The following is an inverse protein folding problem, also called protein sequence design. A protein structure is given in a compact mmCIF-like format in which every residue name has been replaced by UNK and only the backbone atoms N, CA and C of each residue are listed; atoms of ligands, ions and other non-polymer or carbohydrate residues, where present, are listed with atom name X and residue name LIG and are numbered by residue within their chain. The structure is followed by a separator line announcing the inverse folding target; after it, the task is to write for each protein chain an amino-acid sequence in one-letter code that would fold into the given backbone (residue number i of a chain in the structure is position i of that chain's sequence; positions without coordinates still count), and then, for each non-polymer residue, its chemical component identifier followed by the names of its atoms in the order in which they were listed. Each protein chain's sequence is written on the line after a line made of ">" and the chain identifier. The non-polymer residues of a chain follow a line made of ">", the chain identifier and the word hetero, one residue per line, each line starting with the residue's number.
data_IF_828012890837
#
_entry.id   IF_828012890837
#
_cell.length_a   1.000
_cell.length_b   1.000
_cell.length_c   1.000
_cell.angle_alpha   90.00
_cell.angle_beta   90.00
_cell.angle_gamma   90.00
#
_symmetry.space_group_name_H-M   'P 1'
#
loop_
_entity.id
_entity.type
_entity.pdbx_description
1 polymer ?
#
# COMPACT_ATOMS: atom_id res chain seq x y z
N UNK A 1 19.55 -17.62 2.07
CA UNK A 1 17.73 -17.65 2.99
C UNK A 1 16.69 -17.96 1.77
N UNK A 2 16.22 -19.07 2.08
CA UNK A 2 14.68 -18.76 1.04
C UNK A 2 13.54 -16.95 0.83
N UNK A 3 14.05 -17.30 -0.88
CA UNK A 3 13.05 -15.46 -0.41
C UNK A 3 11.88 -15.19 0.04
N UNK A 4 11.17 -16.07 -0.06
CA UNK A 4 9.94 -16.11 0.85
C UNK A 4 9.78 -16.04 1.83
N UNK A 5 10.78 -16.51 2.89
CA UNK A 5 11.05 -16.45 3.87
C UNK A 5 11.56 -14.98 4.30
N UNK A 6 12.34 -14.26 3.45
CA UNK A 6 13.24 -13.08 3.34
C UNK A 6 11.87 -11.88 3.79
N UNK A 7 11.25 -11.84 2.50
CA UNK A 7 9.77 -10.98 2.25
C UNK A 7 8.90 -11.16 3.58
N UNK A 8 8.68 -11.98 4.11
CA UNK A 8 7.87 -12.13 5.39
C UNK A 8 8.22 -12.36 6.24
N UNK A 9 9.81 -11.97 6.73
CA UNK A 9 10.46 -11.97 8.15
C UNK A 9 10.59 -10.34 8.14
N UNK A 10 10.72 -9.64 6.93
CA UNK A 10 11.45 -8.40 6.68
C UNK A 10 10.76 -7.64 7.59
N UNK A 11 9.35 -7.09 8.32
CA UNK A 11 8.69 -6.60 8.75
C UNK A 11 9.62 -6.80 10.57
N UNK A 12 9.59 -7.86 11.20
CA UNK A 12 9.88 -8.49 12.19
C UNK A 12 11.60 -8.51 12.07
N UNK A 13 12.52 -8.47 11.01
CA UNK A 13 13.89 -8.40 11.51
C UNK A 13 14.98 -7.57 11.37
N UNK A 14 15.69 -7.15 12.10
CA UNK A 14 16.39 -6.07 12.04
C UNK A 14 15.73 -5.13 12.28
N UNK A 15 16.37 -4.13 11.60
CA UNK A 15 15.59 -2.49 11.44
C UNK A 15 14.26 -2.55 11.66
N UNK A 16 13.21 -3.54 10.88
CA UNK A 16 12.18 -3.66 10.14
C UNK A 16 11.57 -3.81 11.63
N UNK A 17 11.46 -4.50 12.63
CA UNK A 17 10.64 -4.64 13.46
C UNK A 17 10.39 -3.10 14.94
N UNK A 18 11.83 -2.13 14.17
CA UNK A 18 11.44 -0.53 15.01
C UNK A 18 10.74 -0.19 14.26
N UNK A 19 10.88 -0.13 12.88
CA UNK A 19 9.92 0.46 11.76
C UNK A 19 8.40 0.20 11.81
N UNK A 20 7.97 -1.15 12.31
CA UNK A 20 6.98 -1.91 12.42
C UNK A 20 6.17 -1.41 13.55
N UNK A 21 7.06 -1.61 15.10
CA UNK A 21 6.52 -0.90 16.16
C UNK A 21 6.07 0.40 16.33
N UNK A 22 7.12 1.46 15.42
CA UNK A 22 6.84 2.85 14.98
C UNK A 22 5.69 2.90 14.41
N UNK A 23 5.48 2.03 13.28
CA UNK A 23 4.03 2.25 12.56
C UNK A 23 2.74 2.04 12.77
N UNK A 24 3.27 1.31 13.89
CA UNK A 24 1.82 0.91 14.96
C UNK A 24 1.10 1.69 15.86
N UNK A 25 2.11 2.09 16.50
CA UNK A 25 2.02 3.26 17.39
C UNK A 25 1.60 5.02 16.79
N UNK A 26 2.31 4.90 15.78
CA UNK A 26 1.48 5.88 14.63
C UNK A 26 0.35 6.07 13.92
N UNK A 27 -0.05 4.75 13.76
CA UNK A 27 -1.65 4.41 13.56
C UNK A 27 -2.50 4.36 14.51
N UNK A 28 -2.37 3.96 15.70
CA UNK A 28 -3.08 4.11 16.55
C UNK A 28 -2.95 5.45 17.17
N UNK A 29 -2.46 6.68 16.81
CA UNK A 29 -1.72 7.77 17.27
C UNK A 29 -2.80 8.56 16.43
N UNK A 30 -2.98 8.38 14.72
CA UNK A 30 -3.28 9.04 13.95
C UNK A 30 -4.99 8.60 13.86
N UNK A 31 -4.89 7.43 14.23
CA UNK A 31 -7.08 7.08 15.09
C UNK A 31 -7.33 7.85 16.30
N UNK A 32 -6.89 8.22 17.13
CA UNK A 32 -7.09 9.30 17.91
C UNK A 32 -7.60 10.20 17.68
N UNK A 33 -6.24 10.73 17.53
CA UNK A 33 -6.13 12.39 16.60
C UNK A 33 -7.53 12.56 15.31
N UNK A 34 -7.52 11.62 15.15
CA UNK A 34 -9.01 11.44 13.81
C UNK A 34 -9.90 12.19 14.96
N UNK A 35 -10.16 11.91 16.19
CA UNK A 35 -11.43 11.82 16.95
C UNK A 35 -11.16 13.98 17.14
N UNK A 36 -10.69 14.22 17.32
CA UNK A 36 -10.62 15.65 17.58
C UNK A 36 -10.59 16.34 16.67
N UNK A 37 -11.69 17.74 16.28
CA UNK A 37 -12.30 18.41 15.36
C UNK A 37 -10.71 18.96 14.24
N UNK A 38 -11.07 20.30 13.86
CA UNK A 38 -10.33 20.71 13.00
C UNK A 38 -8.86 20.15 12.99
N UNK A 39 -8.30 20.07 14.22
CA UNK A 39 -7.33 19.59 14.39
C UNK A 39 -6.65 18.03 14.26
N UNK A 40 -7.46 17.59 14.18
CA UNK A 40 -7.60 15.71 13.99
C UNK A 40 -7.65 15.41 12.67
N UNK A 41 -8.22 16.32 12.09
CA UNK A 41 -8.22 16.16 9.81
C UNK A 41 -6.99 16.64 10.05
N UNK A 42 -6.49 17.53 10.55
CA UNK A 42 -4.93 17.85 10.00
C UNK A 42 -3.54 17.14 10.04
N UNK A 43 -3.87 16.67 11.39
CA UNK A 43 -2.53 15.47 11.95
C UNK A 43 -3.19 14.22 11.13
N UNK A 44 -4.60 13.66 10.78
CA UNK A 44 -4.45 12.42 10.02
C UNK A 44 -4.06 12.44 8.34
N UNK A 45 -3.87 13.61 7.90
CA UNK A 45 -3.72 13.87 6.68
C UNK A 45 -1.87 14.12 6.88
N UNK A 46 -1.74 14.80 7.64
CA UNK A 46 0.45 14.49 7.66
C UNK A 46 0.42 13.30 8.25
N UNK A 47 0.18 12.58 9.02
CA UNK A 47 0.41 10.87 9.25
C UNK A 47 0.07 10.21 8.17
N UNK A 48 -1.17 10.48 7.42
CA UNK A 48 -1.37 9.60 5.88
C UNK A 48 0.05 9.73 4.87
N UNK A 49 0.02 11.06 5.05
CA UNK A 49 1.03 11.32 3.64
C UNK A 49 2.37 10.93 4.61
N UNK A 50 2.72 11.13 5.94
CA UNK A 50 3.97 10.51 6.48
C UNK A 50 3.67 8.91 6.27
N UNK A 51 3.38 7.83 6.39
CA UNK A 51 2.62 6.61 6.28
C UNK A 51 3.20 6.12 4.83
N UNK A 52 2.34 7.40 3.45
CA UNK A 52 2.84 7.12 1.84
C UNK A 52 4.26 7.51 2.05
N UNK A 53 4.74 8.06 2.57
CA UNK A 53 6.20 8.65 2.05
C UNK A 53 7.19 7.61 2.58
N UNK A 54 6.50 6.79 3.92
CA UNK A 54 7.46 5.33 4.46
C UNK A 54 7.09 4.46 3.59
N UNK A 55 6.09 4.41 2.76
CA UNK A 55 6.17 3.18 1.87
C UNK A 55 7.22 3.12 0.52
N UNK A 56 7.15 4.55 0.52
CA UNK A 56 8.00 5.21 -1.13
C UNK A 56 9.29 4.83 -0.53
N UNK A 57 9.84 4.93 0.36
CA UNK A 57 11.36 5.02 0.80
C UNK A 57 11.95 3.11 1.00
N UNK A 58 10.78 2.55 1.41
CA UNK A 58 10.97 1.14 1.77
C UNK A 58 10.73 0.62 0.50
N UNK A 59 9.82 0.96 -0.49
CA UNK A 59 9.69 0.04 -1.88
C UNK A 59 11.50 0.76 -2.70
N UNK A 60 11.78 2.23 -2.62
CA UNK A 60 13.02 2.56 -3.01
C UNK A 60 14.34 1.79 -2.62
N UNK A 61 14.43 1.95 -1.33
CA UNK A 61 15.49 1.07 -0.43
C UNK A 61 15.80 -0.69 -1.05
N UNK A 62 14.33 -1.17 -1.66
CA UNK A 62 14.33 -2.68 -1.33
C UNK A 62 14.70 -2.66 -2.92
N UNK A 63 13.80 -2.11 -3.77
CA UNK A 63 14.49 -1.68 -5.21
C UNK A 63 16.10 -1.65 -5.45
N UNK A 64 16.72 -0.90 -4.85
CA UNK A 64 18.40 -0.50 -4.17
C UNK A 64 19.06 -1.71 -4.10
N UNK A 65 18.83 -3.12 -3.82
CA UNK A 65 19.13 -3.75 -2.99
C UNK A 65 19.16 -3.94 -1.33
N UNK A 66 18.56 -2.79 -1.04
CA UNK A 66 19.00 -2.62 0.49
C UNK A 66 18.06 -4.04 1.46
N UNK A 67 19.04 -4.33 2.58
CA UNK A 67 18.77 -5.91 3.36
C UNK A 67 17.52 -5.77 4.15
N UNK A 68 18.01 -4.13 4.62
CA UNK A 68 17.16 -3.63 6.05
C UNK A 68 15.90 -2.92 5.82
N UNK A 69 14.71 -2.80 7.08
CA UNK A 69 13.87 -1.53 6.57
C UNK A 69 15.07 -0.30 6.86
N UNK A 70 14.72 0.71 5.91
CA UNK A 70 15.51 1.95 5.86
C UNK A 70 14.63 2.82 7.42
N UNK A 71 15.71 3.84 7.58
CA UNK A 71 14.46 4.90 8.53
C UNK A 71 13.84 5.49 7.79
N UNK A 72 13.22 5.74 8.77
CA UNK A 72 11.61 6.49 8.81
C UNK A 72 12.19 7.64 7.40
N UNK A 73 11.71 8.83 6.40
CA UNK A 73 11.86 9.79 5.76
C UNK A 73 11.98 10.57 6.58
N UNK A 74 13.08 11.58 6.02
CA UNK A 74 13.11 12.74 6.77
C UNK A 74 11.62 14.22 6.73
N UNK A 75 11.74 14.83 7.00
CA UNK A 75 10.67 16.04 7.39
C UNK A 75 10.86 17.33 6.48
N UNK A 76 12.22 17.11 6.19
CA UNK A 76 12.66 18.76 5.99
C UNK A 76 11.63 19.49 5.08
N UNK A 77 11.08 19.38 3.78
CA UNK A 77 9.97 19.51 3.27
C UNK A 77 8.81 18.99 3.13
N UNK A 78 7.70 19.34 3.86
CA UNK A 78 6.67 18.76 4.29
C UNK A 78 6.22 18.72 2.74
N UNK A 79 6.07 19.29 1.66
CA UNK A 79 5.32 19.34 0.43
C UNK A 79 6.24 18.66 -0.32
N UNK A 80 7.47 17.82 -0.42
CA UNK A 80 7.97 16.64 -1.16
C UNK A 80 7.96 15.86 -0.84
N UNK A 81 8.48 15.51 0.69
CA UNK A 81 7.93 14.76 1.46
C UNK A 81 7.05 13.76 1.64
N UNK A 82 6.01 14.67 2.22
CA UNK A 82 4.81 13.84 2.66
C UNK A 82 3.45 14.62 1.64
N UNK A 83 3.32 15.34 1.22
CA UNK A 83 2.14 16.03 0.25
C UNK A 83 2.43 15.42 -1.09
N UNK A 84 3.96 15.36 -1.49
CA UNK A 84 3.71 14.71 -3.02
C UNK A 84 3.83 13.17 -3.38
N UNK A 85 4.24 12.65 -2.12
CA UNK A 85 3.96 10.94 -1.86
C UNK A 85 2.50 10.74 -1.64
N UNK A 86 1.52 11.16 -0.97
CA UNK A 86 0.14 10.99 -0.71
C UNK A 86 -0.42 11.50 -1.93
N UNK A 87 -0.49 12.53 -2.53
CA UNK A 87 -1.36 12.81 -4.13
C UNK A 87 -0.39 11.34 -4.98
N UNK A 88 0.81 11.09 -5.10
CA UNK A 88 1.12 10.40 -6.30
C UNK A 88 0.06 8.76 -5.90
N UNK A 89 0.06 8.37 -4.58
CA UNK A 89 -1.03 7.36 -4.07
C UNK A 89 -1.93 7.28 -4.13
N UNK A 90 -2.28 8.26 -3.97
CA UNK A 90 -4.01 9.27 -4.14
C UNK A 90 -4.29 8.72 -5.39
N UNK A 91 -3.60 9.20 -6.04
CA UNK A 91 -3.77 9.16 -8.32
C UNK A 91 -3.89 7.72 -8.44
N UNK A 92 -2.64 7.27 -7.91
CA UNK A 92 -2.17 5.47 -7.94
C UNK A 92 -3.79 4.75 -7.65
N UNK A 93 -4.63 5.13 -6.60
CA UNK A 93 -5.93 4.57 -6.39
C UNK A 93 -6.75 4.79 -6.91
N UNK A 94 -7.10 6.15 -7.13
CA UNK A 94 -8.03 6.73 -7.95
C UNK A 94 -7.99 6.08 -9.28
N UNK A 95 -6.89 5.26 -9.95
CA UNK A 95 -6.55 4.86 -11.45
C UNK A 95 -7.15 3.48 -11.39
N UNK A 96 -6.77 2.73 -10.10
CA UNK A 96 -6.39 1.86 -10.23
C UNK A 96 -8.63 0.96 -9.36
N UNK A 97 -8.93 1.74 -8.73
CA UNK A 97 -10.03 1.65 -8.47
C UNK A 97 -10.82 2.46 -8.98
N UNK A 98 -11.01 3.46 -9.25
CA UNK A 98 -11.87 4.34 -9.90
C UNK A 98 -13.34 4.05 -11.03
N UNK A 99 -12.56 2.98 -12.17
CA UNK A 99 -13.59 1.75 -12.59
C UNK A 99 -14.22 1.32 -11.50
N UNK A 100 -14.04 0.61 -10.74
CA UNK A 100 -14.83 -0.12 -9.73
C UNK A 100 -15.92 1.16 -9.23
N UNK A 101 -15.63 2.31 -8.53
CA UNK A 101 -16.68 3.42 -7.84
C UNK A 101 -17.32 3.74 -8.74
N UNK A 102 -16.54 4.17 -10.23
CA UNK A 102 -17.34 4.85 -11.63
C UNK A 102 -18.92 4.03 -11.16
N UNK A 103 -18.37 2.67 -11.47
CA UNK A 103 -19.53 1.58 -12.01
C UNK A 103 -20.58 1.13 -10.61
N UNK A 104 -19.96 1.40 -9.54
CA UNK A 104 -20.71 1.37 -8.22
C UNK A 104 -21.95 2.71 -8.12
N UNK A 105 -21.21 3.93 -8.29
CA UNK A 105 -22.39 4.61 -8.42
C UNK A 105 -23.10 5.28 -9.21
N UNK A 106 -22.76 4.31 -11.03
CA UNK A 106 -23.86 4.55 -11.86
C UNK A 106 -24.92 3.45 -11.60
N UNK A 107 -25.12 2.75 -10.56
CA UNK A 107 -25.91 1.39 -11.09
C UNK A 107 -26.70 2.17 -9.57
N UNK A 108 -28.07 1.57 -10.32
CA UNK A 108 -29.27 1.80 -8.91
C UNK A 108 -28.94 0.26 -8.00
N UNK A 109 -29.16 0.25 -6.89
CA UNK A 109 -29.46 -0.79 -5.92
C UNK A 109 -29.92 -1.91 -6.34
N UNK A 110 -30.66 -1.86 -7.17
CA UNK A 110 -31.52 -2.94 -7.63
C UNK A 110 -31.00 -3.73 -8.93
N UNK A 111 -30.39 -3.09 -9.51
CA UNK A 111 -29.92 -3.20 -11.23
C UNK A 111 -28.68 -3.89 -11.26
N UNK A 112 -27.47 -3.36 -10.49
CA UNK A 112 -26.45 -3.61 -9.76
C UNK A 112 -25.43 -4.97 -10.09
N UNK A 113 -24.82 -5.55 -11.13
CA UNK A 113 -24.55 -6.60 -11.13
C UNK A 113 -22.99 -6.80 -10.42
N UNK A 114 -23.51 -7.84 -8.71
CA UNK A 114 -22.44 -7.91 -8.06
C UNK A 114 -20.70 -7.96 -8.53
N UNK A 115 -21.27 -9.55 -9.83
CA UNK A 115 -19.66 -10.03 -10.14
C UNK A 115 -19.13 -8.82 -11.28
N UNK A 116 -19.45 -8.12 -11.66
CA UNK A 116 -18.84 -6.89 -12.38
C UNK A 116 -18.45 -6.16 -11.42
N UNK A 117 -18.75 -5.79 -10.07
CA UNK A 117 -18.03 -4.83 -8.91
C UNK A 117 -17.01 -5.70 -8.48
N UNK A 118 -17.19 -6.90 -8.04
CA UNK A 118 -16.01 -7.78 -7.72
C UNK A 118 -15.06 -7.94 -8.84
N UNK A 119 -14.99 -7.80 -10.18
CA UNK A 119 -14.72 -8.22 -10.84
C UNK A 119 -13.36 -6.84 -11.63
N UNK A 120 -14.07 -5.76 -10.96
CA UNK A 120 -13.57 -4.71 -11.49
C UNK A 120 -12.62 -4.06 -9.78
N UNK A 121 -13.10 -4.41 -8.68
CA UNK A 121 -12.43 -4.29 -7.44
C UNK A 121 -11.16 -5.38 -7.90
N UNK A 122 -11.28 -6.53 -7.96
CA UNK A 122 -10.10 -7.39 -8.45
C UNK A 122 -9.28 -7.10 -9.07
N UNK A 123 -9.68 -6.53 -10.04
CA UNK A 123 -9.00 -5.80 -11.47
C UNK A 123 -7.80 -4.16 -10.63
N UNK A 124 -8.54 -3.82 -9.77
CA UNK A 124 -7.80 -2.62 -8.93
C UNK A 124 -6.90 -3.17 -7.75
N UNK A 125 -7.07 -4.39 -6.89
CA UNK A 125 -5.99 -4.98 -5.88
C UNK A 125 -4.82 -5.55 -7.51
N UNK A 126 -5.58 -6.15 -8.13
CA UNK A 126 -4.34 -6.27 -9.06
C UNK A 126 -3.69 -5.37 -9.79
N UNK A 127 -4.05 -4.12 -9.87
CA UNK A 127 -3.47 -2.99 -10.79
C UNK A 127 -2.48 -2.11 -9.49
N UNK A 128 -2.80 -1.68 -8.68
CA UNK A 128 -2.24 -0.97 -7.46
C UNK A 128 -1.17 -1.41 -7.55
N UNK A 129 -0.56 -2.41 -6.78
CA UNK A 129 0.80 -2.70 -6.51
C UNK A 129 1.73 -2.42 -7.58
N UNK A 130 1.46 -3.14 -8.97
CA UNK A 130 2.32 -2.45 -10.03
C UNK A 130 2.82 -0.93 -10.18
N UNK A 131 1.09 -0.67 -10.24
CA UNK A 131 1.02 0.85 -10.88
C UNK A 131 1.94 1.34 -9.89
N UNK A 132 1.66 1.58 -8.09
CA UNK A 132 2.59 1.91 -7.11
C UNK A 132 4.42 1.90 -7.95
N UNK A 133 4.91 0.56 -7.91
CA UNK A 133 6.05 0.16 -7.97
C UNK A 133 6.65 1.09 -9.59
N UNK A 134 5.49 1.57 -10.45
CA UNK A 134 5.65 1.87 -12.07
C UNK A 134 5.78 3.38 -11.38
N UNK A 135 5.08 3.89 -10.62
CA UNK A 135 5.41 5.36 -9.95
C UNK A 135 6.72 6.11 -9.29
N UNK A 136 6.75 4.74 -8.33
CA UNK A 136 8.00 5.26 -7.26
C UNK A 136 9.33 4.55 -8.38
N UNK A 137 9.46 4.04 -8.73
CA UNK A 137 10.73 3.86 -10.07
C UNK A 137 10.70 4.74 -11.15
N UNK A 138 9.88 4.93 -11.90
CA UNK A 138 9.82 5.92 -12.87
C UNK A 138 9.71 7.28 -12.44
N UNK A 139 9.65 7.64 -11.19
CA UNK A 139 9.45 9.13 -10.83
C UNK A 139 8.13 9.99 -11.63
N UNK A 140 7.30 9.53 -12.41
CA UNK A 140 6.52 10.15 -13.21
C UNK A 140 4.92 9.57 -12.47
N UNK A 141 4.12 10.71 -12.91
CA UNK A 141 2.52 9.76 -12.31
C UNK A 141 2.20 9.14 -14.03
N UNK A 142 3.05 10.03 -15.31
CA UNK A 142 2.00 8.80 -16.32
C UNK A 142 3.04 7.82 -16.68
N UNK A 143 3.57 6.99 -15.74
CA UNK A 143 3.76 5.54 -15.40
C UNK A 143 2.60 5.07 -14.97
N UNK A 144 1.77 5.55 -14.83
CA UNK A 144 0.22 4.59 -14.53
C UNK A 144 -0.76 3.95 -15.47
N UNK A 145 0.24 4.53 -16.62
CA UNK A 145 -0.80 4.27 -17.77
C UNK A 145 -1.32 2.68 -18.22
N UNK A 146 -2.07 2.22 -18.29
CA UNK A 146 -2.50 0.66 -18.72
C UNK A 146 -1.69 0.12 -19.80
N UNK A 147 -0.51 0.38 -20.37
CA UNK A 147 0.17 0.63 -21.66
C UNK A 147 1.61 -0.33 -21.19
N UNK A 148 1.98 0.91 -19.56
CA UNK A 148 3.10 0.35 -19.07
C UNK A 148 3.03 -0.81 -17.58
N UNK A 149 1.60 -0.81 -17.60
CA UNK A 149 1.80 -1.76 -16.24
C UNK A 149 0.74 -2.73 -16.34
N UNK A 150 -0.13 -3.10 -17.35
CA UNK A 150 -0.77 -4.16 -17.63
C UNK A 150 0.86 -5.30 -18.39
N UNK A 151 1.14 -4.61 -18.91
CA UNK A 151 2.52 -5.70 -19.75
C UNK A 151 3.49 -6.18 -18.37
N UNK A 152 3.80 -5.09 -17.30
CA UNK A 152 4.35 -5.17 -16.51
C UNK A 152 3.85 -6.31 -14.95
N UNK A 153 2.68 -6.36 -15.12
CA UNK A 153 2.10 -7.73 -14.15
C UNK A 153 2.39 -8.59 -14.70
N UNK A 154 2.08 -9.50 -16.09
CA UNK A 154 2.25 -10.34 -16.66
C UNK A 154 3.82 -10.47 -16.20
N UNK A 155 4.48 -10.02 -16.81
CA UNK A 155 6.38 -9.49 -16.48
C UNK A 155 6.87 -9.86 -15.27
N UNK A 156 5.88 -9.69 -14.59
CA UNK A 156 6.62 -9.58 -12.69
C UNK A 156 6.71 -10.85 -12.12
N UNK A 157 6.23 -11.94 -12.74
CA UNK A 157 6.73 -13.18 -12.17
C UNK A 157 5.68 -13.59 -11.37
N UNK A 158 5.99 -14.95 -10.39
CA UNK A 158 5.16 -14.72 -9.32
C UNK A 158 5.17 -14.63 -8.13
N UNK A 159 6.45 -13.98 -7.84
CA UNK A 159 6.26 -12.90 -6.67
C UNK A 159 5.78 -11.87 -6.50
N UNK A 160 5.34 -11.14 -7.68
CA UNK A 160 4.54 -10.26 -7.77
C UNK A 160 3.17 -10.74 -6.90
N UNK A 161 2.23 -12.18 -7.22
CA UNK A 161 0.83 -12.21 -6.61
C UNK A 161 0.92 -13.04 -5.09
N UNK A 162 2.04 -12.76 -4.66
CA UNK A 162 2.11 -12.70 -3.23
C UNK A 162 2.23 -11.35 -2.46
N UNK A 163 2.20 -10.63 -3.38
CA UNK A 163 2.03 -8.86 -2.88
C UNK A 163 0.26 -8.81 -3.39
N UNK A 164 -0.31 -9.17 -4.10
CA UNK A 164 -1.39 -8.92 -4.57
C UNK A 164 -2.35 -10.06 -3.62
N UNK A 165 -2.11 -11.02 -2.75
CA UNK A 165 -2.91 -12.27 -2.12
C UNK A 165 -2.90 -11.50 -0.80
N UNK A 166 -1.50 -10.96 -0.23
CA UNK A 166 -1.42 -10.14 0.57
C UNK A 166 -2.06 -8.47 0.91
N UNK A 167 -2.38 -8.08 0.12
CA UNK A 167 -3.59 -6.99 0.00
C UNK A 167 -4.56 -7.81 0.43
N UNK A 168 -5.36 -8.75 -0.95
CA UNK A 168 -6.54 -9.25 -0.38
C UNK A 168 -6.30 -10.33 1.11
N UNK A 169 -5.89 -10.40 1.43
CA UNK A 169 -5.70 -10.90 2.66
C UNK A 169 -6.40 -9.62 3.90
N UNK A 170 -5.51 -8.66 3.56
CA UNK A 170 -5.30 -7.73 4.18
C UNK A 170 -7.11 -7.36 4.20
N UNK A 171 -8.00 -6.75 3.31
CA UNK A 171 -9.02 -7.33 3.01
C UNK A 171 -10.01 -7.95 3.48
N UNK A 172 -9.39 -8.84 3.76
CA UNK A 172 -10.77 -9.78 4.41
C UNK A 172 -10.33 -9.89 5.60
N UNK A 173 -9.05 -10.03 6.52
CA UNK A 173 -9.13 -9.37 7.63
C UNK A 173 -9.84 -8.22 8.39
N UNK A 174 -9.51 -6.98 7.50
CA UNK A 174 -10.27 -5.80 7.59
C UNK A 174 -11.68 -6.33 7.89
N UNK A 175 -12.16 -6.71 7.11
CA UNK A 175 -13.98 -7.39 7.15
C UNK A 175 -14.26 -8.18 8.67
N UNK A 176 -13.49 -8.80 8.35
CA UNK A 176 -13.55 -9.92 9.70
C UNK A 176 -13.45 -8.98 10.63
N UNK A 177 -12.51 -8.34 10.79
CA UNK A 177 -12.00 -7.19 12.66
C UNK A 177 -13.25 -6.32 12.58
N UNK A 178 -13.68 -5.55 11.23
CA UNK A 178 -14.99 -5.00 11.71
C UNK A 178 -16.11 -5.72 11.85
N UNK A 179 -16.57 -6.82 11.52
CA UNK A 179 -17.52 -7.29 12.18
C UNK A 179 -17.36 -8.23 13.23
N UNK A 180 -16.67 -8.43 13.97
CA UNK A 180 -16.61 -9.45 14.84
C UNK A 180 -15.72 -8.46 15.85
N UNK A 181 -15.26 -7.21 16.21
CA UNK A 181 -15.17 -6.57 17.19
C UNK A 181 -15.52 -4.60 16.85
N UNK A 182 -16.76 -5.16 16.22
CA UNK A 182 -17.04 -3.74 15.90
C UNK A 182 -18.00 -3.17 17.63
N UNK A 183 -18.19 -3.25 18.45
CA UNK A 183 -18.16 -3.45 20.07
C UNK A 183 -16.53 -3.34 20.60
N UNK A 184 -15.41 -3.13 20.37
CA UNK A 184 -14.39 -2.86 20.78
C UNK A 184 -13.55 -2.13 20.09
N UNK A 185 -13.76 -0.90 20.25
CA UNK A 185 -13.06 0.21 19.14
C UNK A 185 -11.70 -0.09 19.36
N UNK A 186 -10.75 0.21 20.45
CA UNK A 186 -9.41 0.22 20.69
C UNK A 186 -8.81 -1.33 20.34
N UNK A 187 -9.64 -2.18 20.65
CA UNK A 187 -8.90 -3.68 20.36
C UNK A 187 -8.61 -3.70 18.66
N UNK A 188 -10.11 -3.36 17.96
CA UNK A 188 -9.90 -3.33 16.38
C UNK A 188 -8.81 -2.28 15.55
N UNK A 189 -8.89 -1.19 16.77
CA UNK A 189 -8.02 -0.47 15.96
C UNK A 189 -6.03 -0.65 16.25
N UNK A 190 -6.20 -1.38 16.81
CA UNK A 190 -4.40 -1.79 17.77
C UNK A 190 -4.44 -3.15 16.96
N UNK A 191 -5.68 -3.88 16.54
CA UNK A 191 -5.42 -5.14 16.08
C UNK A 191 -5.24 -5.16 13.68
N UNK A 192 -6.04 -4.13 13.54
CA UNK A 192 -5.40 -3.32 12.28
C UNK A 192 -4.22 -2.37 12.29
N UNK A 193 -3.81 -1.83 12.87
CA UNK A 193 -2.54 -1.00 13.17
C UNK A 193 -1.45 -1.88 12.82
N UNK A 194 -1.65 -3.00 13.57
CA UNK A 194 -0.59 -4.24 13.18
C UNK A 194 -0.24 -5.12 12.22
N UNK A 195 -1.94 -5.19 12.06
CA UNK A 195 -1.61 -6.16 10.38
C UNK A 195 -2.07 -5.12 9.43
N UNK A 196 -1.94 -4.26 9.58
CA UNK A 196 -2.20 -3.26 8.11
C UNK A 196 -0.79 -2.44 8.46
N UNK A 197 0.31 -1.99 9.07
CA UNK A 197 1.50 -1.58 9.17
C UNK A 197 2.54 -3.22 8.56
N UNK A 198 2.52 -4.13 8.98
CA UNK A 198 3.08 -5.97 8.68
C UNK A 198 2.86 -5.47 7.46
N UNK A 199 1.69 -5.56 6.44
CA UNK A 199 0.91 -5.71 5.45
C UNK A 199 1.44 -4.48 4.41
N UNK A 200 1.83 -3.40 4.85
CA UNK A 200 2.42 -2.04 4.16
C UNK A 200 3.87 -2.27 4.09
N UNK A 201 4.86 -3.33 4.68
CA UNK A 201 5.91 -3.03 4.99
C UNK A 201 6.07 -4.08 4.19
N UNK A 202 5.73 -5.09 4.30
CA UNK A 202 6.10 -6.53 3.65
C UNK A 202 5.59 -6.37 2.14
N UNK A 203 4.63 -5.85 1.91
CA UNK A 203 4.12 -5.58 0.74
C UNK A 203 5.32 -4.34 -0.77
N UNK A 204 5.81 -3.41 0.24
CA UNK A 204 6.53 -2.50 -0.18
C UNK A 204 8.12 -3.28 -0.64
N UNK A 205 8.49 -4.13 0.73
CA UNK A 205 9.64 -5.35 0.37
C UNK A 205 9.45 -6.45 -1.12
N UNK A 206 7.94 -6.86 -1.05
CA UNK A 206 7.96 -7.81 -2.75
C UNK A 206 7.69 -6.92 -3.77
N UNK A 207 7.24 -5.45 -3.71
CA UNK A 207 7.70 -4.60 -5.08
C UNK A 207 8.74 -4.50 -5.12
N UNK A 208 9.94 -4.04 -3.99
CA UNK A 208 11.07 -3.66 -4.68
C UNK A 208 11.87 -4.91 -4.83
N UNK A 209 11.63 -6.13 -4.48
CA UNK A 209 12.31 -7.53 -4.87
C UNK A 209 11.90 -7.43 -6.16
N UNK A 210 10.39 -7.36 -6.80
CA UNK A 210 10.25 -7.79 -8.12
C UNK A 210 10.33 -6.64 -8.53
N UNK A 211 11.07 -5.63 -8.31
CA UNK A 211 11.74 -4.47 -9.74
C UNK A 211 12.97 -5.23 -9.74
N UNK A 212 13.85 -5.30 -8.82
CA UNK A 212 15.30 -6.03 -8.71
C UNK A 212 15.35 -7.01 -9.34
N UNK A 213 14.85 -8.35 -8.91
CA UNK A 213 14.88 -9.35 -9.57
C UNK A 213 14.67 -9.37 -11.20
N UNK A 214 13.54 -8.58 -11.53
CA UNK A 214 13.00 -8.29 -12.97
C UNK A 214 12.86 -7.72 -13.60
N UNK A 215 13.80 -6.74 -13.35
CA UNK A 215 14.22 -5.12 -13.43
C UNK A 215 14.20 -5.31 -15.84
N UNK A 216 14.81 -6.55 -15.92
CA UNK A 216 15.17 -6.23 -17.52
C UNK A 216 13.78 -6.87 -18.04
N UNK A 217 12.95 -7.43 -17.70
CA UNK A 217 11.75 -7.91 -17.91
C UNK A 217 10.73 -7.04 -17.91
N UNK A 218 10.73 -5.96 -16.90
CA UNK A 218 9.56 -5.06 -16.74
C UNK A 218 9.35 -4.37 -17.82
N UNK A 219 11.07 -4.17 -18.60
CA UNK A 219 10.95 -3.32 -19.93
C UNK A 219 10.43 -1.47 -19.31
N UNK A 220 11.16 -1.25 -19.15
CA UNK A 220 10.63 0.23 -18.15
C UNK A 220 11.98 0.93 -18.72
N UNK A 221 13.24 0.41 -18.63
CA UNK A 221 14.14 1.09 -19.17
C UNK A 221 14.58 0.73 -20.44
#
# INVERSE_FOLDING_TARGET
>A
MNLLKDILTYAVRGSGKYLLLTCVVLSVVADLAGIAPLLGGIAAVLLSGYFCATYFHLIQSTATGGKEAPEFPETSNIFEDIIWPMLQIFIVALVSFGPGIAYVMSQDEQTGNMWVALGLLGAGVVYFPMAMLAVVVLGYSWALSPHIVLPAIFRAGWIYWLGVVMLGILYVVSTIVERKLSGQIIVSHLVMAVVGSYTMITNARILGVVYRERQEELGWL
#
